data_IF_885947197751
#
_entry.id   IF_885947197751
#
_cell.length_a   1.000
_cell.length_b   1.000
_cell.length_c   1.000
_cell.angle_alpha   90.00
_cell.angle_beta   90.00
_cell.angle_gamma   90.00
#
_symmetry.space_group_name_H-M   'P 1'
#
loop_
_entity.id
_entity.type
_entity.pdbx_description
1 polymer ?
#
# COMPACT_ATOMS: atom_id res chain seq x y z
N UNK A 1 6.98 -8.62 -5.51
CA UNK A 1 7.61 -9.11 -3.71
C UNK A 1 8.02 -10.57 -3.55
N UNK A 2 8.39 -10.38 -2.96
CA UNK A 2 8.88 -11.89 -2.67
C UNK A 2 8.54 -12.45 -1.24
N UNK A 3 8.20 -13.99 -0.73
CA UNK A 3 8.71 -14.42 0.40
C UNK A 3 9.54 -14.54 1.09
N UNK A 4 10.92 -14.29 0.64
CA UNK A 4 12.24 -14.04 1.30
C UNK A 4 12.07 -12.56 1.94
N UNK A 5 11.50 -11.24 1.13
CA UNK A 5 11.29 -10.20 1.68
C UNK A 5 10.93 -10.04 2.88
N UNK A 6 9.90 -10.86 3.56
CA UNK A 6 8.98 -11.20 4.68
C UNK A 6 10.21 -11.86 5.18
N UNK A 7 10.67 -13.04 4.93
CA UNK A 7 11.25 -13.62 5.90
C UNK A 7 13.19 -12.81 6.29
N UNK A 8 13.27 -12.27 5.95
CA UNK A 8 14.01 -10.97 5.82
C UNK A 8 13.74 -9.97 7.61
N UNK A 9 12.46 -8.97 6.97
CA UNK A 9 11.85 -8.33 7.88
C UNK A 9 11.68 -9.19 9.24
N UNK A 10 11.00 -9.98 9.33
CA UNK A 10 10.65 -11.00 10.22
C UNK A 10 11.88 -11.38 11.71
N UNK A 11 13.21 -11.55 10.19
CA UNK A 11 14.52 -12.12 11.18
C UNK A 11 15.10 -10.26 11.71
N UNK A 12 15.33 -9.42 11.12
CA UNK A 12 15.60 -8.49 11.63
C UNK A 12 14.64 -8.35 12.99
N UNK A 13 13.02 -8.03 12.90
CA UNK A 13 12.07 -7.58 13.61
C UNK A 13 12.74 -8.84 15.24
N UNK A 14 12.98 -9.62 14.84
CA UNK A 14 13.43 -10.73 16.07
C UNK A 14 14.24 -10.19 16.58
N UNK A 15 15.66 -9.36 15.89
CA UNK A 15 16.90 -9.22 15.96
C UNK A 15 16.67 -8.05 17.33
N UNK A 16 15.78 -7.12 16.49
CA UNK A 16 15.49 -5.56 17.55
C UNK A 16 14.85 -5.94 18.95
N UNK A 17 13.74 -6.86 18.87
CA UNK A 17 12.67 -7.29 19.78
C UNK A 17 13.30 -7.97 20.91
N UNK A 18 14.65 -8.21 21.06
CA UNK A 18 15.33 -9.07 21.93
C UNK A 18 15.22 -8.18 23.55
N UNK A 19 15.09 -6.91 23.12
CA UNK A 19 16.00 -6.31 24.64
C UNK A 19 14.35 -4.91 24.81
N UNK A 20 12.82 -5.13 24.35
CA UNK A 20 11.97 -4.38 24.05
C UNK A 20 10.45 -4.90 24.42
N UNK A 21 9.96 -4.35 25.00
CA UNK A 21 8.18 -5.12 25.12
C UNK A 21 7.91 -5.25 23.81
N UNK A 22 7.83 -6.64 23.12
CA UNK A 22 7.85 -6.68 21.70
C UNK A 22 7.06 -8.01 21.66
N UNK A 23 6.13 -8.04 20.87
CA UNK A 23 5.49 -9.45 20.42
C UNK A 23 5.51 -9.82 19.07
N UNK A 24 5.86 -10.68 19.08
CA UNK A 24 6.05 -11.62 17.05
C UNK A 24 5.01 -12.02 17.00
N UNK A 25 5.19 -11.61 15.44
CA UNK A 25 4.11 -12.48 14.56
C UNK A 25 3.13 -13.22 15.14
N UNK A 26 2.41 -13.43 14.93
CA UNK A 26 2.03 -14.92 14.92
C UNK A 26 1.99 -15.76 13.65
N UNK A 27 1.97 -17.12 14.06
CA UNK A 27 1.99 -17.78 12.72
C UNK A 27 0.73 -17.48 11.70
N UNK A 28 -0.51 -17.22 12.03
CA UNK A 28 -1.78 -16.68 11.66
C UNK A 28 -1.17 -15.39 10.53
N UNK A 29 -0.80 -14.53 11.57
CA UNK A 29 0.16 -12.60 10.71
C UNK A 29 0.99 -13.43 9.81
N UNK A 30 1.86 -14.29 9.82
CA UNK A 30 2.53 -14.67 9.18
C UNK A 30 1.98 -15.13 7.89
N UNK A 31 1.06 -16.04 8.02
CA UNK A 31 0.17 -16.50 6.61
C UNK A 31 -0.50 -15.77 6.10
N UNK A 32 -1.41 -14.66 6.73
CA UNK A 32 -1.76 -13.77 6.13
C UNK A 32 -0.55 -12.61 5.12
N UNK A 33 0.18 -12.34 5.86
CA UNK A 33 1.13 -11.61 5.19
C UNK A 33 1.73 -12.11 3.99
N UNK A 34 1.95 -13.75 3.71
CA UNK A 34 2.42 -14.41 3.10
C UNK A 34 1.22 -14.16 1.54
N UNK A 35 -0.21 -14.40 1.84
CA UNK A 35 -1.26 -14.19 1.24
C UNK A 35 -1.42 -12.75 0.56
N UNK A 36 -1.09 -11.92 1.17
CA UNK A 36 -1.31 -10.79 0.84
C UNK A 36 0.04 -10.35 -0.07
N UNK A 37 1.23 -10.47 0.17
CA UNK A 37 2.38 -10.72 -1.05
C UNK A 37 2.52 -11.07 -2.16
N UNK A 38 1.51 -12.90 -2.07
CA UNK A 38 0.99 -13.17 -3.07
C UNK A 38 0.17 -12.59 -3.82
N UNK A 39 -0.94 -12.13 -3.61
CA UNK A 39 -1.64 -11.30 -4.17
C UNK A 39 -1.21 -10.08 -4.91
N UNK A 40 -0.51 -9.59 -4.26
CA UNK A 40 0.26 -8.02 -5.15
C UNK A 40 1.49 -8.43 -5.95
N UNK A 41 2.20 -9.57 -5.89
CA UNK A 41 2.75 -9.98 -7.02
C UNK A 41 2.16 -10.69 -8.19
N UNK A 42 1.09 -11.10 -7.94
CA UNK A 42 0.29 -11.07 -9.30
C UNK A 42 -0.04 -9.61 -10.20
N UNK A 43 -0.46 -9.03 -9.58
CA UNK A 43 -0.53 -7.35 -9.84
C UNK A 43 0.71 -6.44 -10.22
N UNK A 44 1.09 -6.35 -12.03
CA UNK A 44 1.74 -5.81 -12.26
C UNK A 44 2.14 -4.16 -12.59
N UNK A 45 0.98 -3.63 -11.74
CA UNK A 45 0.44 -2.01 -11.75
C UNK A 45 0.89 -1.23 -10.52
N UNK A 46 1.47 -2.23 -9.74
CA UNK A 46 1.65 -1.90 -8.22
C UNK A 46 3.13 -1.64 -7.94
N UNK A 47 4.00 -0.84 -7.81
CA UNK A 47 5.43 -1.28 -7.55
C UNK A 47 5.55 -2.09 -6.38
N UNK A 48 6.57 -2.71 -5.89
CA UNK A 48 6.70 -3.76 -4.26
C UNK A 48 6.88 -2.31 -3.30
N UNK A 49 5.60 -2.46 -2.32
CA UNK A 49 6.06 -1.99 -1.16
C UNK A 49 7.02 -2.52 -0.30
N UNK A 50 7.04 -1.38 0.71
CA UNK A 50 8.14 -2.03 2.18
C UNK A 50 7.09 -2.60 3.10
N UNK A 51 7.86 -3.74 3.75
CA UNK A 51 7.56 -4.46 5.15
C UNK A 51 8.18 -4.32 6.03
N UNK A 52 7.35 -3.74 7.13
CA UNK A 52 7.62 -3.46 8.31
C UNK A 52 6.82 -4.72 9.24
N UNK A 53 7.59 -4.94 9.90
CA UNK A 53 6.97 -6.24 11.33
C UNK A 53 6.76 -5.02 12.89
N UNK A 54 5.55 -4.74 13.13
CA UNK A 54 5.59 -4.06 13.92
C UNK A 54 5.29 -3.97 15.22
N UNK A 55 5.86 -3.62 16.49
CA UNK A 55 6.28 -4.04 18.04
C UNK A 55 4.55 -4.90 18.18
N UNK A 56 3.63 -4.96 18.19
CA UNK A 56 2.41 -5.61 18.30
C UNK A 56 2.54 -7.19 18.13
N UNK A 57 3.35 -7.38 16.96
CA UNK A 57 3.19 -8.23 15.77
C UNK A 57 2.53 -8.32 14.44
N UNK A 58 2.02 -7.06 14.19
CA UNK A 58 1.25 -6.76 12.85
C UNK A 58 2.04 -6.77 12.00
N UNK A 59 2.40 -7.07 10.58
CA UNK A 59 2.60 -6.97 9.25
C UNK A 59 2.30 -5.59 8.62
N UNK A 60 3.20 -4.46 8.27
CA UNK A 60 3.09 -3.47 7.20
C UNK A 60 3.21 -3.86 6.34
N UNK A 61 2.78 -3.48 5.25
CA UNK A 61 3.12 -3.13 3.77
C UNK A 61 3.10 -1.76 3.38
N UNK A 62 3.65 -1.47 3.70
CA UNK A 62 3.69 0.69 2.87
C UNK A 62 3.96 1.15 1.24
N UNK A 63 3.54 1.76 0.88
CA UNK A 63 4.37 2.70 -0.36
C UNK A 63 4.17 3.85 -0.14
N UNK A 64 5.35 5.08 -0.50
CA UNK A 64 5.06 6.10 -0.37
C UNK A 64 5.26 6.73 -2.01
N UNK A 65 4.32 7.79 -2.64
CA UNK A 65 4.43 8.07 -3.68
C UNK A 65 4.81 9.51 -3.66
N UNK A 66 6.01 10.06 -2.93
CA UNK A 66 6.73 11.41 -2.47
C UNK A 66 5.12 12.46 -1.62
N UNK A 67 4.90 13.79 -2.76
CA UNK A 67 3.93 14.58 -2.25
C UNK A 67 2.69 14.25 -2.26
N UNK A 68 2.42 13.26 -3.06
CA UNK A 68 0.79 12.68 -3.38
C UNK A 68 0.87 11.94 -1.85
N UNK A 69 1.39 11.53 -1.19
CA UNK A 69 1.19 10.93 0.15
C UNK A 69 1.78 9.23 0.20
N UNK A 70 0.85 8.59 1.07
CA UNK A 70 1.13 7.12 1.76
C UNK A 70 0.28 6.09 1.49
N UNK A 71 0.02 5.04 1.68
CA UNK A 71 -0.97 3.74 2.08
C UNK A 71 0.09 2.65 2.80
N UNK A 72 -0.77 2.17 3.63
CA UNK A 72 -0.42 1.17 4.85
C UNK A 72 -1.39 0.03 4.50
N UNK A 73 -1.28 -1.17 3.97
CA UNK A 73 -2.39 -2.42 3.96
C UNK A 73 -1.58 -2.76 5.44
N UNK A 74 -2.16 -3.64 6.48
CA UNK A 74 -1.50 -4.15 7.48
C UNK A 74 -2.50 -5.74 7.91
N UNK A 75 -2.01 -6.49 8.21
CA UNK A 75 -2.64 -7.91 8.69
C UNK A 75 -1.92 -7.85 10.09
N UNK A 76 -2.94 -8.60 10.79
CA UNK A 76 -2.65 -8.79 12.52
C UNK A 76 -2.81 -10.17 13.14
N UNK A 77 -3.47 -11.39 12.15
CA UNK A 77 -3.99 -12.82 12.34
C UNK A 77 -5.23 -12.41 12.63
N UNK A 78 -6.07 -11.31 12.38
CA UNK A 78 -7.73 -11.74 12.67
C UNK A 78 -8.40 -11.80 11.77
N UNK A 79 -8.36 -12.05 10.49
CA UNK A 79 -8.43 -12.39 9.15
C UNK A 79 -9.53 -10.79 8.87
N UNK A 80 -9.00 -9.45 9.57
CA UNK A 80 -8.86 -8.12 9.26
C UNK A 80 -7.91 -7.85 8.08
N UNK A 81 -8.31 -6.64 7.06
CA UNK A 81 -7.04 -6.30 6.37
C UNK A 81 -7.72 -5.00 6.68
N UNK A 82 -6.59 -3.71 7.19
CA UNK A 82 -6.50 -3.05 7.68
C UNK A 82 -5.74 -1.73 6.61
N UNK A 83 -6.31 -1.15 6.29
CA UNK A 83 -6.03 0.18 5.40
C UNK A 83 -5.29 1.85 5.87
N UNK A 84 -4.49 2.10 5.85
CA UNK A 84 -4.00 3.45 6.25
C UNK A 84 -3.52 4.46 5.28
N UNK A 85 -4.13 5.14 4.82
CA UNK A 85 -3.78 6.47 4.13
C UNK A 85 -3.86 7.76 3.96
N UNK A 86 -2.71 8.26 3.42
CA UNK A 86 -2.91 9.53 3.04
C UNK A 86 -2.62 10.15 1.75
N UNK A 87 -3.58 10.89 1.15
CA UNK A 87 -3.48 10.95 -0.58
C UNK A 87 -4.21 12.67 -0.45
N UNK A 88 -3.49 13.16 -1.61
CA UNK A 88 -3.80 14.32 -2.01
C UNK A 88 -4.21 15.24 -0.45
N UNK A 89 -4.15 15.07 0.59
CA UNK A 89 -4.22 15.46 2.02
C UNK A 89 -5.82 14.73 2.52
N UNK A 90 -6.36 14.07 2.09
CA UNK A 90 -7.54 13.36 2.64
C UNK A 90 -6.84 12.13 3.50
N UNK A 91 -7.30 11.57 4.76
CA UNK A 91 -6.73 10.55 5.54
C UNK A 91 -7.85 9.46 5.35
N UNK A 92 -7.54 8.55 5.17
CA UNK A 92 -8.18 7.30 4.92
C UNK A 92 -8.04 6.37 6.20
N UNK A 93 -8.92 5.70 6.97
CA UNK A 93 -8.48 4.43 8.04
C UNK A 93 -9.68 3.73 7.76
N UNK A 94 -9.35 2.02 7.34
CA UNK A 94 -10.85 1.25 7.36
C UNK A 94 -10.02 -0.10 7.77
N UNK A 95 -10.89 -0.81 8.61
CA UNK A 95 -10.65 -2.46 8.56
C UNK A 95 -11.85 -2.97 7.74
N UNK A 96 -11.66 -3.89 7.55
CA UNK A 96 -12.65 -4.94 6.97
C UNK A 96 -12.17 -6.74 6.82
N UNK A 97 -12.60 -7.11 6.55
CA UNK A 97 -12.79 -8.65 6.95
C UNK A 97 -11.96 -9.28 5.67
N UNK A 98 -11.27 -10.13 5.69
CA UNK A 98 -10.26 -10.23 4.78
C UNK A 98 -9.96 -11.64 4.57
N UNK A 99 -10.11 -12.57 3.43
CA UNK A 99 -10.84 -14.17 3.68
C UNK A 99 -8.76 -14.42 2.42
N UNK A 100 -8.50 -13.70 2.20
CA UNK A 100 -7.00 -13.96 1.69
C UNK A 100 -6.97 -14.39 0.27
N UNK A 101 -7.92 -14.44 -0.61
CA UNK A 101 -8.36 -14.69 -1.88
C UNK A 101 -8.13 -12.97 -2.83
N UNK A 102 -8.28 -12.40 -2.00
CA UNK A 102 -8.26 -10.87 -3.35
C UNK A 102 -8.15 -10.22 -2.57
N UNK A 103 -7.68 -8.97 -2.91
CA UNK A 103 -7.69 -7.45 -2.02
C UNK A 103 -8.98 -6.93 -2.02
N UNK A 104 -9.48 -6.82 -1.06
CA UNK A 104 -10.52 -5.71 -0.65
C UNK A 104 -11.14 -4.37 -1.70
N UNK A 105 -12.51 -4.48 -1.74
CA UNK A 105 -12.25 -3.50 -2.92
C UNK A 105 -12.04 -1.89 -2.41
N UNK A 106 -11.77 -1.57 -1.18
CA UNK A 106 -11.09 -1.03 -1.03
C UNK A 106 -9.47 -0.40 -0.49
N UNK A 107 -9.13 -1.81 -0.32
CA UNK A 107 -7.45 -1.97 -0.22
C UNK A 107 -6.84 -1.50 -2.12
N UNK A 108 -7.55 -2.01 -3.14
CA UNK A 108 -7.33 -1.99 -4.34
C UNK A 108 -7.48 -0.36 -4.59
N UNK A 109 -8.81 0.02 -4.35
CA UNK A 109 -9.27 1.59 -4.38
C UNK A 109 -7.72 2.42 -3.92
N UNK A 110 -7.54 2.25 -2.55
CA UNK A 110 -6.80 3.52 -2.12
C UNK A 110 -5.09 3.17 -3.16
N UNK A 111 -4.41 1.47 -3.52
CA UNK A 111 -3.74 1.63 -3.85
C UNK A 111 -3.66 2.33 -5.25
N UNK A 112 -4.99 2.22 -5.96
CA UNK A 112 -5.42 3.09 -7.27
C UNK A 112 -5.48 4.10 -7.23
N UNK A 113 -5.81 5.15 -6.45
CA UNK A 113 -5.65 6.25 -5.58
C UNK A 113 -4.18 7.03 -5.77
N UNK A 114 -3.18 6.11 -5.07
CA UNK A 114 -1.91 6.18 -5.10
C UNK A 114 -1.13 6.83 -6.59
N UNK A 115 -1.80 5.90 -7.05
CA UNK A 115 -0.86 5.66 -8.47
C UNK A 115 -1.34 6.34 -9.67
N UNK A 116 -2.69 6.37 -9.61
CA UNK A 116 -3.50 7.26 -10.97
C UNK A 116 -2.68 8.62 -11.14
N UNK A 117 -2.64 9.08 -12.22
CA UNK A 117 -1.84 10.35 -12.48
C UNK A 117 -2.70 10.88 -12.23
N UNK A 118 -1.86 12.24 -11.59
CA UNK A 118 -2.50 13.77 -11.55
C UNK A 118 -3.51 14.19 -12.69
N UNK A 119 -4.61 14.08 -12.79
CA UNK A 119 -5.24 14.38 -13.38
C UNK A 119 -4.83 16.11 -13.88
N UNK A 120 -4.31 16.29 -14.94
CA UNK A 120 -3.50 17.81 -15.30
C UNK A 120 -4.49 18.32 -15.24
N UNK A 121 -4.18 19.61 -14.27
CA UNK A 121 -4.74 20.85 -14.33
C UNK A 121 -4.53 21.77 -15.52
N UNK A 122 -4.39 21.51 -16.52
CA UNK A 122 -4.47 22.41 -18.25
C UNK A 122 -4.06 21.78 -18.93
N UNK A 123 -5.52 21.47 -20.43
CA UNK A 123 -5.62 21.63 -21.87
C UNK A 123 -6.70 21.69 -21.76
N UNK A 124 -7.32 23.65 -21.31
CA UNK A 124 -8.12 23.98 -22.13
C UNK A 124 -7.84 25.64 -22.03
N UNK A 125 -6.94 25.44 -23.22
CA UNK A 125 -6.45 26.80 -23.98
C UNK A 125 -7.24 26.81 -25.52
N UNK A 126 -7.91 26.45 -25.92
CA UNK A 126 -8.82 26.10 -27.04
C UNK A 126 -8.28 28.08 -26.99
N UNK A 127 -7.62 28.37 -27.69
CA UNK A 127 -8.15 29.97 -28.49
C UNK A 127 -8.21 29.90 -30.26
N UNK A 128 -9.53 30.55 -29.82
CA UNK A 128 -10.04 30.30 -31.03
C UNK A 128 -9.45 31.47 -32.20
N UNK A 129 -9.08 31.36 -33.21
CA UNK A 129 -8.86 31.83 -34.47
C UNK A 129 -7.86 33.41 -34.78
N UNK A 130 -6.74 32.98 -35.38
CA UNK A 130 -6.09 34.19 -36.28
C UNK A 130 -6.06 33.62 -37.53
N UNK A 131 -6.76 33.64 -38.74
CA UNK A 131 -6.12 33.08 -40.08
C UNK A 131 -5.56 34.70 -40.44
N UNK A 132 -4.17 34.48 -41.16
CA UNK A 132 -3.81 35.44 -41.46
C UNK A 132 -4.17 35.76 -42.88
N UNK A 133 -5.07 37.05 -43.74
CA UNK A 133 -5.62 37.14 -44.65
C UNK A 133 -4.46 37.43 -45.55
N UNK A 134 -4.04 37.18 -46.76
CA UNK A 134 -3.18 37.32 -47.81
C UNK A 134 -3.97 38.08 -48.68
N UNK A 135 -2.89 39.54 -48.31
CA UNK A 135 -3.07 40.11 -49.80
C UNK A 135 -1.38 41.13 -50.10
#
# INVERSE_FOLDING_TARGET
>A
MSSETLRTALHEARLLGADRPWTPPTPATEAEAERLLALLATEPAWPPGEIEVQPDGAIHLGWEAGERGWVTLSVDGHALLTHSAVIDGDEYTLAEPWDGRSLTDWAAEVLRRLWAQPAQPGRTGDSPGAQPKAT
#
